data_IF_765560695102
#
_entry.id   IF_765560695102
#
_cell.length_a   1.000
_cell.length_b   1.000
_cell.length_c   1.000
_cell.angle_alpha   90.00
_cell.angle_beta   90.00
_cell.angle_gamma   90.00
#
_symmetry.space_group_name_H-M   'P 1'
#
loop_
_entity.id
_entity.type
_entity.pdbx_description
1 polymer ?
#
# COMPACT_ATOMS: atom_id res chain seq x y z
N UNK A 1 20.64 -9.51 19.31
CA UNK A 1 20.53 -9.24 18.42
C UNK A 1 19.26 -8.64 18.15
N UNK A 2 19.27 -7.30 17.22
CA UNK A 2 18.21 -6.91 17.15
C UNK A 2 16.65 -7.30 16.59
N UNK A 3 16.03 -7.14 17.35
CA UNK A 3 14.64 -7.88 16.44
C UNK A 3 14.58 -7.15 15.40
N UNK A 4 13.75 -8.32 14.09
CA UNK A 4 13.41 -7.54 12.84
C UNK A 4 12.57 -6.80 12.84
N UNK A 5 12.83 -5.33 12.07
CA UNK A 5 12.09 -4.52 11.87
C UNK A 5 10.04 -5.62 10.95
N UNK A 6 9.61 -4.36 11.89
CA UNK A 6 7.89 -4.74 11.12
C UNK A 6 7.78 -5.20 9.99
N UNK A 7 8.75 -4.62 9.20
CA UNK A 7 9.15 -4.53 7.49
C UNK A 7 9.64 -5.64 6.84
N UNK A 8 10.82 -5.86 7.85
CA UNK A 8 11.50 -7.49 7.71
C UNK A 8 10.52 -8.75 7.72
N UNK A 9 9.37 -8.42 8.62
CA UNK A 9 8.43 -9.22 8.87
C UNK A 9 7.40 -9.29 7.58
N UNK A 10 7.09 -8.19 6.75
CA UNK A 10 6.11 -7.93 5.71
C UNK A 10 6.86 -8.65 4.55
N UNK A 11 8.10 -8.59 4.35
CA UNK A 11 8.58 -8.84 2.74
C UNK A 11 8.99 -10.98 3.73
N UNK A 12 8.89 -10.73 4.80
CA UNK A 12 9.26 -12.42 5.12
C UNK A 12 7.82 -13.20 4.94
N UNK A 13 6.89 -12.86 5.12
CA UNK A 13 5.79 -13.53 5.37
C UNK A 13 5.01 -13.56 3.81
N UNK A 14 5.42 -12.27 2.87
CA UNK A 14 5.34 -12.67 1.39
C UNK A 14 6.12 -13.49 0.25
N UNK A 15 7.20 -13.99 1.40
CA UNK A 15 8.14 -15.13 0.83
C UNK A 15 8.00 -16.29 0.69
N UNK A 16 6.75 -16.45 1.11
CA UNK A 16 6.05 -17.74 0.98
C UNK A 16 6.56 -19.03 0.64
N UNK A 17 7.92 -19.82 1.06
CA UNK A 17 8.92 -20.94 0.51
C UNK A 17 9.55 -20.96 -0.95
N UNK A 18 11.10 -20.59 -0.69
CA UNK A 18 11.94 -21.30 -1.37
C UNK A 18 11.53 -21.72 -2.97
N UNK A 19 12.67 -21.11 -3.95
CA UNK A 19 13.40 -21.25 -4.70
C UNK A 19 13.14 -19.78 -6.29
N UNK A 20 13.99 -19.05 -5.59
CA UNK A 20 14.57 -18.96 -6.79
C UNK A 20 14.40 -18.61 -8.32
N UNK A 21 13.80 -17.28 -8.91
CA UNK A 21 14.05 -17.19 -10.15
C UNK A 21 14.05 -15.48 -10.10
N UNK A 22 15.93 -15.48 -10.56
CA UNK A 22 16.52 -14.23 -10.32
C UNK A 22 15.42 -13.29 -11.67
N UNK A 23 14.53 -12.95 -11.39
CA UNK A 23 13.82 -11.94 -11.70
C UNK A 23 13.97 -10.17 -11.58
N UNK A 24 15.26 -10.03 -11.87
CA UNK A 24 15.81 -8.56 -11.79
C UNK A 24 14.91 -7.48 -13.04
N UNK A 25 13.88 -7.51 -12.97
CA UNK A 25 13.17 -6.20 -13.42
C UNK A 25 13.72 -5.28 -12.77
N UNK A 26 14.49 -4.24 -13.04
CA UNK A 26 14.73 -2.87 -12.45
C UNK A 26 13.33 -2.45 -12.22
N UNK A 27 12.96 -2.35 -11.01
CA UNK A 27 11.67 -1.52 -10.61
C UNK A 27 12.30 0.22 -10.89
N UNK A 28 11.70 0.57 -11.65
CA UNK A 28 11.74 2.54 -11.57
C UNK A 28 11.11 2.85 -9.91
N UNK A 29 11.96 3.61 -9.64
CA UNK A 29 11.20 4.13 -8.21
C UNK A 29 11.28 5.83 -8.66
N UNK A 30 9.90 5.91 -8.44
CA UNK A 30 9.77 7.80 -8.64
C UNK A 30 9.81 8.50 -7.32
N UNK A 31 10.45 9.57 -6.88
CA UNK A 31 9.56 10.37 -5.89
C UNK A 31 8.98 12.03 -6.03
N UNK A 32 8.52 12.24 -5.13
CA UNK A 32 7.07 13.12 -5.21
C UNK A 32 6.96 13.62 -4.20
N UNK A 33 6.21 15.05 -4.10
CA UNK A 33 5.00 15.29 -2.93
C UNK A 33 3.98 14.67 -3.31
N UNK A 34 3.30 14.16 -2.53
CA UNK A 34 1.50 13.75 -2.67
C UNK A 34 0.92 14.81 -1.57
N UNK A 35 -0.54 15.01 -1.94
CA UNK A 35 -1.21 16.11 -1.52
C UNK A 35 -2.13 14.94 -0.59
N UNK A 36 -2.25 15.37 0.75
CA UNK A 36 -3.04 14.57 1.73
C UNK A 36 -4.41 13.62 0.99
N UNK A 37 -4.97 13.07 0.96
CA UNK A 37 -6.43 12.80 0.35
C UNK A 37 -7.18 12.05 1.17
N UNK A 38 -8.42 12.68 1.59
CA UNK A 38 -9.57 12.26 2.05
C UNK A 38 -9.97 10.66 1.43
N UNK A 39 -10.10 9.71 2.20
CA UNK A 39 -10.24 8.19 1.89
C UNK A 39 -11.69 7.98 2.43
N UNK A 40 -12.05 6.58 2.09
CA UNK A 40 -13.53 6.27 2.80
C UNK A 40 -12.91 4.71 2.42
N UNK A 41 -12.83 4.13 3.59
CA UNK A 41 -12.24 2.76 3.84
C UNK A 41 -13.24 1.53 4.74
N UNK A 42 -13.06 0.55 4.45
CA UNK A 42 -13.02 -0.50 5.72
C UNK A 42 -11.75 -1.55 6.12
N UNK A 43 -11.92 -1.47 7.36
CA UNK A 43 -10.86 -1.53 8.60
C UNK A 43 -10.84 -3.07 9.25
N UNK A 44 -10.22 -3.60 8.21
CA UNK A 44 -10.12 -4.75 9.41
C UNK A 44 -8.62 -5.90 9.93
N UNK A 45 -8.52 -6.45 10.57
CA UNK A 45 -7.46 -7.06 10.64
C UNK A 45 -7.34 -8.92 10.68
N UNK A 46 -6.89 -9.20 9.67
CA UNK A 46 -7.08 -10.94 9.00
C UNK A 46 -5.67 -10.57 8.61
N UNK A 47 -5.92 -12.45 8.93
CA UNK A 47 -3.91 -13.35 8.52
C UNK A 47 -4.08 -12.94 6.99
N UNK A 48 -2.95 -13.06 6.36
CA UNK A 48 -2.70 -12.97 4.94
C UNK A 48 -3.34 -13.84 3.49
N UNK A 49 -3.70 -15.02 4.10
CA UNK A 49 -4.45 -15.64 3.60
C UNK A 49 -5.92 -15.43 3.12
N UNK A 50 -6.48 -14.52 3.78
CA UNK A 50 -8.02 -14.29 3.54
C UNK A 50 -8.12 -12.73 3.13
N UNK A 51 -6.79 -12.29 2.57
CA UNK A 51 -6.60 -10.63 2.01
C UNK A 51 -7.70 -10.57 0.62
N UNK A 52 -7.21 -11.39 -0.32
CA UNK A 52 -7.98 -11.36 -1.49
C UNK A 52 -9.57 -11.97 -1.29
N UNK A 53 -9.97 -12.25 -0.88
CA UNK A 53 -11.25 -12.69 -0.61
C UNK A 53 -11.90 -11.78 -0.10
N UNK A 54 -11.16 -10.80 1.17
CA UNK A 54 -11.93 -10.04 2.18
C UNK A 54 -11.68 -8.76 0.88
N UNK A 55 -10.36 -8.29 0.40
CA UNK A 55 -10.68 -6.68 -0.41
C UNK A 55 -12.03 -6.84 -1.94
N UNK A 56 -12.04 -8.10 -1.56
CA UNK A 56 -12.96 -7.62 -2.90
C UNK A 56 -14.39 -7.45 -2.17
N UNK A 57 -15.16 -8.24 -0.96
CA UNK A 57 -15.66 -7.56 -0.36
C UNK A 57 -15.52 -6.08 0.20
N UNK A 58 -14.71 -5.91 1.23
CA UNK A 58 -14.40 -4.16 1.25
C UNK A 58 -14.25 -3.38 -0.03
N UNK A 59 -13.57 -3.19 -1.04
CA UNK A 59 -14.13 -2.45 -2.18
C UNK A 59 -15.72 -2.29 -2.52
N UNK A 60 -16.39 -3.77 -2.66
CA UNK A 60 -17.76 -3.46 -3.68
C UNK A 60 -18.65 -2.52 -1.93
N UNK A 61 -18.29 -2.97 -0.80
CA UNK A 61 -19.11 -2.31 0.62
C UNK A 61 -18.66 -0.57 0.43
N UNK A 62 -17.30 -0.30 0.60
CA UNK A 62 -17.17 0.95 0.55
C UNK A 62 -17.92 1.85 -0.73
N UNK A 63 -18.15 1.15 -1.85
CA UNK A 63 -18.20 2.01 -3.30
C UNK A 63 -19.81 1.99 -3.03
N UNK A 64 -20.74 0.71 -2.62
CA UNK A 64 -22.09 0.99 -2.07
C UNK A 64 -22.35 1.77 -1.12
N UNK A 65 -21.55 2.11 -0.16
CA UNK A 65 -21.61 3.29 0.89
C UNK A 65 -21.32 4.06 0.31
N UNK A 66 -20.94 4.82 -0.63
CA UNK A 66 -20.30 6.28 -1.23
C UNK A 66 -21.64 6.51 -2.50
N UNK A 67 -22.19 5.64 -2.81
CA UNK A 67 -23.43 5.74 -3.77
C UNK A 67 -24.67 6.12 -3.18
N UNK A 68 -24.76 5.48 -1.99
CA UNK A 68 -25.87 4.91 -1.08
C UNK A 68 -25.87 6.79 -0.26
N UNK A 69 -24.56 7.55 -0.29
CA UNK A 69 -24.58 8.64 0.61
C UNK A 69 -23.87 10.10 -0.40
N UNK A 70 -24.38 9.87 -1.64
CA UNK A 70 -24.16 10.64 -3.08
C UNK A 70 -22.98 10.76 -2.60
N UNK A 71 -21.89 10.07 -2.56
CA UNK A 71 -20.44 10.64 -2.81
C UNK A 71 -20.34 9.57 -3.76
N UNK A 72 -18.66 9.69 -4.55
CA UNK A 72 -17.61 8.65 -5.22
C UNK A 72 -16.30 8.85 -5.42
N UNK A 73 -15.76 7.62 -5.63
CA UNK A 73 -14.46 7.46 -5.75
C UNK A 73 -13.71 9.12 -6.90
N UNK A 74 -13.08 9.37 -6.56
CA UNK A 74 -11.93 10.30 -7.13
C UNK A 74 -10.69 9.51 -7.66
N UNK A 75 -10.61 8.26 -7.45
CA UNK A 75 -9.63 7.46 -8.14
C UNK A 75 -9.36 5.87 -7.74
N UNK A 76 -8.67 5.02 -8.34
CA UNK A 76 -8.47 3.69 -8.05
C UNK A 76 -8.64 3.51 -6.97
N UNK A 77 -9.26 1.93 -6.41
CA UNK A 77 -8.86 1.77 -5.46
C UNK A 77 -7.83 1.13 -4.60
N UNK A 78 -7.49 1.52 -3.44
CA UNK A 78 -6.40 1.24 -2.72
C UNK A 78 -6.32 0.34 -1.35
N UNK A 79 -5.43 -0.22 -0.95
CA UNK A 79 -5.36 -0.61 1.05
C UNK A 79 -4.14 0.02 1.15
N UNK A 80 -4.29 -0.30 2.70
CA UNK A 80 -2.86 0.74 3.04
C UNK A 80 -2.45 -0.67 4.64
N UNK A 81 -1.74 -1.61 4.26
CA UNK A 81 -1.61 -2.50 5.13
C UNK A 81 -0.34 -2.11 6.49
N UNK A 82 -0.88 -2.55 7.67
CA UNK A 82 0.30 -2.34 8.52
C UNK A 82 0.30 -3.65 9.84
N UNK A 83 1.63 -3.83 9.51
CA UNK A 83 1.64 -5.44 9.81
C UNK A 83 1.80 -5.37 11.38
N UNK A 84 0.93 -6.79 11.90
CA UNK A 84 0.82 -6.92 13.57
C UNK A 84 1.56 -7.80 13.73
N UNK A 85 2.47 -8.76 12.85
CA UNK A 85 3.54 -9.80 12.95
C UNK A 85 2.35 -11.24 12.78
N UNK A 86 2.99 -12.34 13.14
CA UNK A 86 2.09 -13.54 12.82
C UNK A 86 1.58 -14.00 11.79
N UNK A 87 1.63 -13.22 10.80
CA UNK A 87 0.92 -13.23 9.27
C UNK A 87 -0.26 -12.20 9.06
N UNK A 88 -0.66 -11.92 10.40
CA UNK A 88 -1.51 -10.93 10.61
C UNK A 88 -1.27 -9.38 9.96
N UNK A 89 -2.73 -8.95 9.88
CA UNK A 89 -2.40 -7.57 9.29
C UNK A 89 -3.75 -6.71 9.88
N UNK A 90 -3.62 -5.43 9.93
CA UNK A 90 -4.55 -4.23 9.80
C UNK A 90 -4.52 -3.66 8.39
N UNK A 91 -5.62 -3.43 8.06
CA UNK A 91 -5.71 -3.32 6.36
C UNK A 91 -6.95 -2.34 6.13
N UNK A 92 -6.68 -1.45 6.17
CA UNK A 92 -8.08 -0.17 5.43
C UNK A 92 -7.88 -0.46 3.76
N UNK A 93 -8.95 -0.90 3.75
CA UNK A 93 -9.23 -0.96 1.81
C UNK A 93 -10.59 -0.05 1.40
N UNK A 94 -10.55 0.98 0.24
CA UNK A 94 -11.08 1.45 -0.35
C UNK A 94 -11.01 2.25 -1.06
N UNK A 95 -11.31 3.61 -0.89
CA UNK A 95 -11.07 4.69 -2.29
C UNK A 95 -11.36 6.00 -2.05
N UNK A 96 -10.23 6.82 -2.76
CA UNK A 96 -10.36 8.21 -2.26
C UNK A 96 -11.41 8.94 -2.85
N UNK A 97 -11.96 9.69 -1.70
CA UNK A 97 -12.87 10.52 -2.34
C UNK A 97 -12.75 12.25 -2.07
N UNK A 98 -13.50 13.30 -2.82
CA UNK A 98 -13.06 14.56 -2.65
C UNK A 98 -13.13 15.44 -1.29
N UNK A 99 -14.15 15.09 -0.72
CA UNK A 99 -14.27 15.38 0.74
C UNK A 99 -13.97 14.46 1.69
N UNK A 100 -13.96 14.97 3.10
CA UNK A 100 -14.46 13.84 3.99
C UNK A 100 -14.96 13.60 4.04
N UNK A 101 -15.60 12.12 4.61
CA UNK A 101 -16.84 11.54 4.94
C UNK A 101 -17.10 11.08 6.40
N UNK A 102 -18.63 11.50 6.57
CA UNK A 102 -19.13 11.00 8.11
C UNK A 102 -19.02 9.26 7.76
N UNK A 103 -18.16 8.20 8.58
CA UNK A 103 -18.69 7.13 8.56
C UNK A 103 -19.90 6.25 9.48
N UNK A 104 -19.78 5.51 8.21
CA UNK A 104 -21.22 4.47 9.47
C UNK A 104 -20.71 2.99 8.85
N UNK A 105 -21.45 2.52 9.56
CA UNK A 105 -21.72 1.05 9.43
C UNK A 105 -20.10 -0.25 10.01
N UNK A 106 -19.19 -0.25 8.83
CA UNK A 106 -18.19 -0.68 8.26
C UNK A 106 -16.81 0.10 7.98
N UNK A 107 -17.83 0.99 7.11
CA UNK A 107 -17.20 2.46 6.58
C UNK A 107 -16.87 3.07 7.27
N UNK A 108 -15.17 3.88 7.19
CA UNK A 108 -14.45 4.78 8.23
C UNK A 108 -13.90 5.97 7.10
N UNK A 109 -13.56 7.02 7.65
CA UNK A 109 -12.69 7.87 7.04
C UNK A 109 -11.24 8.01 7.59
N UNK A 110 -10.50 8.21 6.13
CA UNK A 110 -9.15 7.72 6.52
C UNK A 110 -8.83 9.08 5.32
N UNK A 111 -7.60 9.63 6.46
CA UNK A 111 -6.59 10.45 5.52
C UNK A 111 -5.81 9.87 5.16
N UNK A 112 -5.22 9.27 3.61
CA UNK A 112 -3.94 9.01 3.00
C UNK A 112 -2.89 10.12 3.33
N UNK A 113 -2.03 9.98 4.17
CA UNK A 113 -0.81 11.12 4.24
C UNK A 113 -0.41 12.08 3.43
N UNK A 114 -0.41 13.37 3.86
CA UNK A 114 0.83 14.17 2.07
C UNK A 114 2.27 14.09 2.84
N UNK A 115 2.82 14.47 1.78
CA UNK A 115 4.24 14.93 2.44
C UNK A 115 5.19 13.62 0.60
N UNK A 116 6.77 13.81 1.22
CA UNK A 116 7.40 13.15 0.06
C UNK A 116 6.88 11.26 0.18
N UNK A 117 6.91 11.33 -0.84
CA UNK A 117 6.72 9.86 -1.13
C UNK A 117 7.51 9.10 -2.43
N UNK A 118 7.92 7.94 -1.93
CA UNK A 118 8.25 7.29 -2.68
C UNK A 118 7.80 5.90 -3.74
N UNK A 119 7.50 5.88 -5.14
CA UNK A 119 6.43 4.71 -5.38
C UNK A 119 7.28 4.11 -6.44
N UNK A 120 7.10 2.91 -6.85
CA UNK A 120 6.91 2.18 -8.42
C UNK A 120 5.65 1.64 -8.69
N UNK A 121 5.25 0.97 -9.72
CA UNK A 121 4.73 0.27 -10.46
C UNK A 121 5.56 -1.12 -10.61
N UNK A 122 4.62 -2.08 -9.75
CA UNK A 122 4.26 -3.72 -9.85
C UNK A 122 3.76 -4.10 -11.02
N UNK A 123 4.52 -4.60 -12.48
CA UNK A 123 3.18 -5.68 -13.41
C UNK A 123 3.43 -6.97 -12.85
N UNK A 124 2.69 -7.69 -12.56
CA UNK A 124 2.47 -9.03 -12.12
C UNK A 124 1.42 -9.18 -11.51
N UNK A 125 1.44 -10.83 -11.11
CA UNK A 125 0.23 -11.56 -9.50
C UNK A 125 1.18 -10.36 -8.69
N UNK A 126 -0.34 -10.47 -7.69
CA UNK A 126 -0.15 -9.78 -6.08
C UNK A 126 0.71 -10.20 -5.61
N UNK A 127 0.98 -11.65 -5.46
CA UNK A 127 1.71 -12.45 -4.34
C UNK A 127 3.44 -12.39 -5.03
N UNK A 128 4.07 -11.61 -6.39
CA UNK A 128 4.95 -11.14 -6.82
C UNK A 128 5.56 -9.57 -7.02
N UNK A 129 5.14 -8.84 -5.59
CA UNK A 129 5.26 -8.07 -5.19
C UNK A 129 6.32 -7.72 -4.09
N UNK A 130 6.52 -8.52 -3.78
CA UNK A 130 7.85 -8.29 -2.69
C UNK A 130 9.20 -7.21 -3.21
N UNK A 131 10.29 -7.94 -4.57
CA UNK A 131 11.11 -6.71 -4.97
C UNK A 131 10.43 -5.53 -5.11
N UNK A 132 9.16 -5.33 -5.32
CA UNK A 132 9.01 -3.53 -5.47
C UNK A 132 8.78 -3.21 -4.25
N UNK A 133 8.34 -3.76 -3.42
CA UNK A 133 7.90 -3.22 -1.87
C UNK A 133 9.72 -2.86 -1.51
N UNK A 134 10.88 -3.75 -1.70
CA UNK A 134 12.34 -4.03 -1.37
C UNK A 134 12.75 -2.38 -2.02
N UNK A 135 12.35 -2.34 -3.77
CA UNK A 135 13.05 -1.53 -4.31
C UNK A 135 12.53 0.21 -3.77
N UNK A 136 11.62 0.11 -3.69
CA UNK A 136 11.11 1.80 -2.64
C UNK A 136 11.66 1.60 -1.46
N UNK A 137 11.72 0.21 -0.83
CA UNK A 137 12.54 0.72 0.54
C UNK A 137 13.87 1.41 0.31
N UNK A 138 14.71 0.48 -0.24
CA UNK A 138 15.99 0.77 -0.73
C UNK A 138 16.07 2.24 -1.12
N UNK A 139 15.81 2.70 -2.10
CA UNK A 139 15.57 3.54 -3.16
C UNK A 139 15.44 4.81 -1.41
N UNK A 140 14.86 4.77 -0.94
CA UNK A 140 14.59 5.63 0.26
C UNK A 140 15.53 5.86 1.30
N UNK A 141 16.34 4.45 1.41
CA UNK A 141 17.37 4.32 2.27
C UNK A 141 18.41 5.09 1.52
N UNK A 142 19.27 4.79 0.13
CA UNK A 142 19.85 5.52 -0.39
C UNK A 142 20.10 6.72 -0.87
N UNK A 143 18.72 7.31 -0.66
CA UNK A 143 18.54 8.59 -1.13
C UNK A 143 18.51 9.40 0.47
N UNK A 144 18.87 9.08 1.54
CA UNK A 144 19.43 9.40 2.92
C UNK A 144 17.67 9.96 3.31
N UNK A 145 16.89 9.47 2.81
CA UNK A 145 15.44 9.01 3.39
C UNK A 145 14.88 8.40 4.87
N UNK A 146 14.34 8.22 5.35
CA UNK A 146 13.37 7.41 6.39
C UNK A 146 12.55 7.35 6.09
N UNK A 147 11.68 5.89 6.11
CA UNK A 147 10.60 5.15 5.69
C UNK A 147 9.86 5.43 6.88
N UNK A 148 8.45 6.31 6.22
CA UNK A 148 7.50 7.25 7.60
C UNK A 148 5.73 6.47 7.60
N UNK A 149 5.52 5.81 8.41
CA UNK A 149 4.29 5.39 8.10
C UNK A 149 4.36 4.10 7.72
N UNK A 150 2.93 3.41 7.42
CA UNK A 150 2.72 2.23 6.28
C UNK A 150 2.57 2.61 4.65
N UNK A 151 2.89 2.13 4.27
CA UNK A 151 2.86 1.86 2.59
C UNK A 151 1.26 1.18 2.36
N UNK A 152 0.75 1.94 1.12
CA UNK A 152 0.17 1.54 0.52
C UNK A 152 -0.01 1.16 -0.52
N UNK A 153 -1.00 0.19 -1.44
CA UNK A 153 -1.14 0.10 -2.79
C UNK A 153 -2.49 0.81 -3.50
N UNK A 154 -1.90 1.00 -4.75
CA UNK A 154 -2.99 2.04 -5.69
C UNK A 154 -3.26 0.93 -6.62
N UNK A 155 -4.41 0.51 -7.06
CA UNK A 155 -4.83 -1.24 -7.86
C UNK A 155 -5.24 -0.20 -9.32
N UNK A 156 -4.13 -0.08 -10.09
CA UNK A 156 -4.37 0.36 -11.30
C UNK A 156 -5.58 -0.03 -12.46
N UNK A 157 -5.40 -1.65 -12.24
CA UNK A 157 -6.04 -2.60 -12.96
C UNK A 157 -6.93 -3.06 -12.52
N UNK A 158 -8.21 -3.02 -13.54
CA UNK A 158 -9.35 -3.88 -12.95
C UNK A 158 -9.20 -5.41 -13.45
N UNK A 159 -9.49 -6.03 -12.38
CA UNK A 159 -8.96 -7.72 -12.61
C UNK A 159 -9.81 -8.05 -13.54
N UNK A 160 -11.57 -7.69 -13.35
CA UNK A 160 -12.28 -8.00 -14.24
C UNK A 160 -12.06 -7.66 -15.60
N UNK A 161 -11.60 -7.07 -16.14
CA UNK A 161 -11.15 -6.18 -17.43
C UNK A 161 -9.61 -6.70 -18.16
N UNK A 162 -9.14 -7.18 -16.99
CA UNK A 162 -7.87 -7.99 -17.32
C UNK A 162 -7.68 -9.28 -17.96
N UNK A 163 -6.87 -9.64 -19.27
CA UNK A 163 -6.77 -11.20 -19.48
C UNK A 163 -5.91 -12.08 -18.67
N UNK A 164 -5.26 -11.35 -17.51
CA UNK A 164 -5.05 -12.75 -16.83
C UNK A 164 -3.99 -11.66 -15.38
N UNK A 165 -3.43 -12.44 -14.14
CA UNK A 165 -2.91 -11.74 -13.22
C UNK A 165 -1.53 -11.00 -13.41
N UNK A 166 -1.07 -11.86 -14.77
CA UNK A 166 0.40 -10.75 -15.11
C UNK A 166 -0.06 -9.62 -15.67
N UNK A 167 -0.70 -9.11 -16.29
CA UNK A 167 -0.75 -7.91 -16.84
C UNK A 167 -1.29 -6.79 -15.93
N UNK A 168 -2.01 -7.50 -14.58
CA UNK A 168 -2.27 -6.39 -13.05
C UNK A 168 -1.04 -5.64 -13.22
N UNK A 169 -1.47 -3.98 -12.57
CA UNK A 169 -0.69 -2.89 -12.28
C UNK A 169 -1.22 -2.53 -11.34
N UNK A 170 -0.39 -2.50 -9.91
CA UNK A 170 -0.30 -1.88 -8.95
C UNK A 170 0.90 -0.77 -8.15
N UNK A 171 0.84 0.38 -8.17
CA UNK A 171 1.44 1.13 -7.76
C UNK A 171 1.43 0.87 -6.10
N UNK A 172 2.97 0.63 -5.61
CA UNK A 172 3.30 0.98 -4.40
C UNK A 172 4.03 2.10 -3.86
N UNK A 173 3.28 2.69 -2.94
CA UNK A 173 3.46 3.95 -2.06
C UNK A 173 3.87 3.76 -0.98
N UNK A 174 5.28 4.58 -0.73
CA UNK A 174 5.91 4.29 0.92
C UNK A 174 6.16 5.85 0.87
N UNK A 175 5.42 6.25 1.96
CA UNK A 175 5.93 8.13 2.41
C UNK A 175 6.82 8.05 3.21
N UNK A 176 7.84 9.05 3.14
CA UNK A 176 8.60 8.77 3.94
C UNK A 176 9.50 10.37 4.24
N UNK A 177 10.50 10.30 5.63
CA UNK A 177 11.02 12.01 5.56
C UNK A 177 12.55 11.87 5.08
N UNK A 178 13.00 12.97 4.73
CA UNK A 178 14.37 13.24 4.46
C UNK A 178 15.14 13.31 5.80
N UNK A 179 15.89 12.88 6.04
CA UNK A 179 17.05 12.97 7.40
C UNK A 179 17.70 14.24 6.85
N UNK A 180 17.28 15.15 8.09
CA UNK A 180 18.41 16.84 8.33
C UNK A 180 19.44 15.84 8.11
N UNK A 181 20.61 16.99 7.50
CA UNK A 181 21.91 16.93 7.74
C UNK A 181 22.36 16.46 8.71
N UNK A 182 23.21 16.26 9.95
CA UNK A 182 23.41 16.17 11.43
C UNK A 182 24.40 17.58 11.38
N UNK A 183 23.62 18.47 12.29
CA UNK A 183 23.99 19.71 12.36
C UNK A 183 25.52 19.25 13.20
N UNK A 184 26.85 19.49 12.07
CA UNK A 184 28.05 19.41 12.77
C UNK A 184 28.26 20.98 13.87
N UNK A 185 28.25 20.89 15.25
CA UNK A 185 28.15 21.82 16.35
C UNK A 185 29.70 21.63 15.91
N UNK A 186 30.22 22.79 15.65
CA UNK A 186 32.00 23.05 15.44
C UNK A 186 32.15 23.90 17.11
#
# INVERSE_FOLDING_TARGET
>A
MPMPSPRDQFLCLLSGSAANACFMGTYEVISGTRTAQPAAVWVATLPVGELPTWLGRAFSTVAGFLAAHGSYPVGPPFARYHPLGGGRFEVAAGFPVPSSIDGAGEVRALMLPGGPAASTVHVGPYDAMVPGYQAVASWVTEHGGEVLGDAWEVYLSDPAAQPGPSTCRTEIVQPYRERLPATTTG
#
